data_IF_936362537064
#
_entry.id   IF_936362537064
#
_cell.length_a   1.000
_cell.length_b   1.000
_cell.length_c   1.000
_cell.angle_alpha   90.00
_cell.angle_beta   90.00
_cell.angle_gamma   90.00
#
_symmetry.space_group_name_H-M   'P 1'
#
loop_
_entity.id
_entity.type
_entity.pdbx_description
1 polymer ?
#
# COMPACT_ATOMS: atom_id res chain seq x y z
N UNK A 1 7.80 22.04 22.23
CA UNK A 1 7.91 20.58 21.30
C UNK A 1 5.88 20.31 21.86
N UNK A 2 5.37 20.12 20.89
CA UNK A 2 4.27 19.47 20.24
C UNK A 2 4.35 17.78 21.90
N UNK A 3 3.74 17.96 22.70
CA UNK A 3 3.16 16.51 23.14
C UNK A 3 2.90 15.80 22.41
N UNK A 4 2.03 15.76 21.15
CA UNK A 4 1.31 14.60 20.45
C UNK A 4 2.97 14.20 19.61
N UNK A 5 3.16 14.38 18.66
CA UNK A 5 4.29 14.44 18.02
C UNK A 5 5.61 13.58 18.58
N UNK A 6 5.84 14.03 20.06
CA UNK A 6 7.06 13.06 21.13
C UNK A 6 5.80 11.66 21.52
N UNK A 7 4.41 11.53 21.70
CA UNK A 7 3.54 10.33 21.69
C UNK A 7 4.01 9.70 20.47
N UNK A 8 3.53 9.79 19.27
CA UNK A 8 3.84 9.02 18.21
C UNK A 8 4.83 8.71 18.23
N UNK A 9 5.99 9.55 18.19
CA UNK A 9 7.54 9.24 17.94
C UNK A 9 7.17 7.79 19.39
N UNK A 10 7.04 7.78 20.21
CA UNK A 10 7.30 6.48 21.36
C UNK A 10 6.29 5.47 20.80
N UNK A 11 5.21 6.01 20.37
CA UNK A 11 4.73 4.66 19.77
C UNK A 11 5.56 4.03 18.75
N UNK A 12 5.74 4.34 18.02
CA UNK A 12 6.30 3.85 16.45
C UNK A 12 7.76 3.72 16.51
N UNK A 13 8.16 3.95 17.46
CA UNK A 13 9.96 3.25 18.04
C UNK A 13 10.21 4.32 17.00
N UNK A 14 10.06 5.58 16.69
CA UNK A 14 11.19 6.66 16.32
C UNK A 14 11.78 7.53 16.95
N UNK A 15 13.60 7.48 16.74
CA UNK A 15 13.94 8.16 17.08
C UNK A 15 14.62 8.76 16.33
N UNK A 16 14.32 10.27 16.83
CA UNK A 16 15.03 11.75 15.95
C UNK A 16 14.52 12.81 16.87
N UNK A 17 15.16 13.98 16.41
CA UNK A 17 14.53 15.17 16.68
C UNK A 17 14.59 16.43 15.67
N UNK A 18 14.81 16.07 14.38
CA UNK A 18 15.05 16.83 13.19
C UNK A 18 13.99 17.80 12.69
N UNK A 19 13.84 18.34 12.36
CA UNK A 19 12.39 19.58 12.14
C UNK A 19 11.77 18.81 10.88
N UNK A 20 12.58 18.18 10.06
CA UNK A 20 12.14 17.47 8.67
C UNK A 20 11.24 16.07 8.92
N UNK A 21 12.04 15.81 10.28
CA UNK A 21 11.44 14.82 10.69
C UNK A 21 9.57 14.46 11.47
N UNK A 22 10.14 15.50 12.56
CA UNK A 22 8.85 15.98 13.01
C UNK A 22 7.87 17.31 11.68
N UNK A 23 8.10 17.62 10.47
CA UNK A 23 7.26 17.67 9.82
C UNK A 23 6.71 16.90 9.18
N UNK A 24 7.43 15.41 8.65
CA UNK A 24 7.20 14.57 7.60
C UNK A 24 5.99 13.35 8.45
N UNK A 25 6.27 13.46 10.47
CA UNK A 25 4.90 13.11 10.95
C UNK A 25 3.93 13.94 10.54
N UNK A 26 3.87 15.07 11.31
CA UNK A 26 2.83 16.25 11.04
C UNK A 26 1.85 15.87 9.60
N UNK A 27 2.72 15.79 8.39
CA UNK A 27 2.26 15.45 7.15
C UNK A 27 0.95 14.49 7.43
N UNK A 28 2.30 13.51 7.96
CA UNK A 28 1.44 11.91 7.46
C UNK A 28 -0.09 11.57 8.81
N UNK A 29 -0.26 12.89 10.37
CA UNK A 29 -1.74 12.81 10.22
C UNK A 29 -2.78 13.94 9.58
N UNK A 30 -1.93 14.51 9.03
CA UNK A 30 -2.95 15.54 8.81
C UNK A 30 -3.83 14.77 7.10
N UNK A 31 -2.75 14.07 6.28
CA UNK A 31 -3.58 12.94 5.57
C UNK A 31 -4.20 11.81 5.86
N UNK A 32 -3.75 11.15 6.95
CA UNK A 32 -4.90 10.15 7.95
C UNK A 32 -5.85 10.09 7.70
N UNK A 33 -7.11 11.10 8.11
CA UNK A 33 -8.19 11.45 8.05
C UNK A 33 -8.74 11.16 6.75
N UNK A 34 -8.26 11.24 5.34
CA UNK A 34 -8.49 11.73 4.42
C UNK A 34 -8.34 10.15 3.44
N UNK A 35 -9.13 10.31 2.39
CA UNK A 35 -9.50 8.81 1.54
C UNK A 35 -8.43 9.23 0.39
N UNK A 36 -7.60 9.64 0.64
CA UNK A 36 -6.24 10.17 -0.80
C UNK A 36 -5.34 8.43 -0.38
N UNK A 37 -4.64 8.95 -2.15
CA UNK A 37 -3.43 7.94 -1.91
C UNK A 37 -2.43 8.79 -1.48
N UNK A 38 -1.61 8.20 -0.95
CA UNK A 38 -0.16 8.97 -0.18
C UNK A 38 0.81 7.84 -0.43
N UNK A 39 1.94 8.83 -1.43
CA UNK A 39 3.15 8.47 -1.96
C UNK A 39 4.12 8.82 -0.77
N UNK A 40 4.90 7.69 -0.35
CA UNK A 40 5.70 8.31 0.55
C UNK A 40 7.60 7.98 -0.28
N UNK A 41 7.88 9.28 0.07
CA UNK A 41 9.34 8.88 -1.22
C UNK A 41 10.55 9.37 0.05
N UNK A 42 11.77 8.48 -0.43
CA UNK A 42 12.83 8.80 0.12
C UNK A 42 13.95 7.76 0.22
N UNK A 43 15.16 7.70 0.42
CA UNK A 43 16.03 6.32 0.49
C UNK A 43 15.83 5.11 0.92
N UNK A 44 16.78 4.35 0.80
CA UNK A 44 16.53 3.12 1.23
C UNK A 44 16.87 2.48 2.71
N UNK A 45 16.40 2.09 3.51
CA UNK A 45 16.62 1.45 4.76
C UNK A 45 16.85 3.17 5.67
N UNK A 46 15.96 3.99 4.97
CA UNK A 46 15.61 5.32 6.31
C UNK A 46 14.31 5.13 6.85
N UNK A 47 14.14 3.92 7.10
CA UNK A 47 12.40 3.67 8.06
C UNK A 47 11.31 3.76 7.74
N UNK A 48 10.96 4.37 6.02
CA UNK A 48 9.86 4.71 4.97
C UNK A 48 8.86 4.06 5.89
N UNK A 49 8.69 2.74 6.02
CA UNK A 49 7.80 1.83 6.55
C UNK A 49 6.53 2.64 7.89
N UNK A 50 7.96 3.62 8.74
CA UNK A 50 6.68 3.76 10.00
C UNK A 50 5.36 4.57 9.88
N UNK A 51 5.59 5.54 8.13
CA UNK A 51 4.62 6.39 8.04
C UNK A 51 2.99 5.79 7.41
N UNK A 52 3.20 4.73 6.65
CA UNK A 52 2.03 4.15 5.84
C UNK A 52 1.40 3.84 7.33
N UNK A 53 1.99 3.24 8.64
CA UNK A 53 1.43 2.73 9.73
C UNK A 53 0.87 3.84 10.53
N UNK A 54 1.51 4.62 10.79
CA UNK A 54 1.13 6.25 11.16
C UNK A 54 -0.32 6.55 10.67
N UNK A 55 0.03 6.38 9.11
CA UNK A 55 -1.87 7.09 8.52
C UNK A 55 -2.42 5.78 8.55
N UNK A 56 -2.13 4.91 8.66
CA UNK A 56 -3.54 3.88 9.18
C UNK A 56 -4.02 3.83 10.14
N UNK A 57 -3.23 4.09 11.72
CA UNK A 57 -3.34 3.77 12.89
C UNK A 57 -4.08 5.50 12.98
N UNK A 58 -3.75 6.58 12.33
CA UNK A 58 -5.00 7.40 12.61
C UNK A 58 -5.38 7.70 11.64
N UNK A 59 -6.25 6.63 10.72
CA UNK A 59 -6.78 7.04 9.69
C UNK A 59 -8.54 6.83 9.74
N UNK A 60 -10.01 6.77 9.80
CA UNK A 60 -11.41 6.52 9.95
C UNK A 60 -11.18 4.73 9.29
N UNK A 61 -9.65 4.36 9.25
CA UNK A 61 -9.91 2.77 8.96
C UNK A 61 -8.68 1.81 9.89
N UNK A 62 -8.83 2.62 10.89
CA UNK A 62 -7.32 1.86 11.99
C UNK A 62 -8.12 0.68 12.29
N UNK A 63 -9.48 0.14 12.43
CA UNK A 63 -9.92 -1.10 12.84
C UNK A 63 -9.98 -2.02 11.74
N UNK A 64 -9.76 -1.67 10.30
CA UNK A 64 -10.20 -2.32 9.17
C UNK A 64 -8.29 -3.25 8.76
N UNK A 65 -8.32 -3.78 8.18
CA UNK A 65 -7.35 -4.60 7.28
C UNK A 65 -6.12 -3.37 7.23
N UNK A 66 -4.39 -3.76 7.20
CA UNK A 66 -3.52 -3.14 6.51
C UNK A 66 -3.12 -4.70 6.27
N UNK A 67 -2.34 -3.76 5.16
CA UNK A 67 -1.81 -5.00 3.86
C UNK A 67 -1.13 -4.52 3.41
N UNK A 68 0.36 -4.65 3.78
CA UNK A 68 1.81 -4.54 3.84
C UNK A 68 2.30 -5.65 2.53
N UNK A 69 2.78 -5.28 0.93
CA UNK A 69 3.31 -5.62 0.43
C UNK A 69 4.83 -5.57 -0.10
N UNK A 70 5.41 -6.00 -0.18
CA UNK A 70 7.15 -5.56 -0.93
C UNK A 70 6.45 -5.84 -2.10
N UNK A 71 6.59 -5.18 -3.28
CA UNK A 71 6.80 -5.71 -4.70
C UNK A 71 7.90 -6.30 -5.54
N UNK A 72 9.09 -6.12 -4.63
CA UNK A 72 10.37 -6.64 -5.51
C UNK A 72 10.40 -8.02 -4.53
N UNK A 73 10.16 -7.92 -3.55
CA UNK A 73 9.98 -9.61 -2.91
C UNK A 73 9.09 -10.66 -3.93
N UNK A 74 8.29 -10.20 -4.65
CA UNK A 74 7.42 -11.11 -5.27
C UNK A 74 7.71 -11.70 -6.88
N UNK A 75 7.69 -12.85 -6.74
CA UNK A 75 8.13 -12.93 -8.16
C UNK A 75 7.40 -12.76 -9.53
N UNK A 76 8.17 -12.01 -10.44
CA UNK A 76 7.41 -11.16 -11.19
C UNK A 76 5.85 -12.42 -12.51
N UNK A 77 6.48 -13.33 -12.47
CA UNK A 77 5.55 -14.28 -13.27
C UNK A 77 4.00 -14.37 -12.25
N UNK A 78 4.24 -14.04 -10.89
CA UNK A 78 2.94 -14.43 -10.14
C UNK A 78 2.30 -12.79 -9.63
N UNK A 79 3.23 -11.99 -9.65
CA UNK A 79 2.84 -10.71 -8.83
C UNK A 79 1.15 -10.40 -9.30
N UNK A 80 0.91 -10.25 -10.62
CA UNK A 80 -0.39 -10.09 -11.14
C UNK A 80 -1.46 -10.89 -10.07
N UNK A 81 -1.37 -12.16 -10.39
CA UNK A 81 -2.20 -13.90 -9.23
C UNK A 81 -2.18 -13.23 -7.65
N UNK A 82 -1.16 -12.32 -7.23
CA UNK A 82 -0.68 -12.06 -6.09
C UNK A 82 -1.65 -10.57 -5.94
N UNK A 83 -1.38 -9.66 -6.60
CA UNK A 83 -1.92 -8.28 -6.04
C UNK A 83 -3.52 -8.55 -6.77
N UNK A 84 -3.96 -8.74 -7.89
CA UNK A 84 -5.73 -9.02 -8.38
C UNK A 84 -5.98 -10.18 -7.68
N UNK A 85 -5.55 -11.39 -7.65
CA UNK A 85 -6.23 -12.92 -7.46
C UNK A 85 -6.50 -13.28 -8.82
N UNK A 86 -6.50 -14.48 -8.68
CA UNK A 86 -7.20 -15.61 -10.28
C UNK A 86 -8.09 -15.80 -10.40
N UNK A 87 -8.56 -16.71 -10.92
CA UNK A 87 -10.03 -17.63 -10.93
C UNK A 87 -8.96 -19.36 -11.65
N UNK A 88 -9.96 -19.94 -11.03
CA UNK A 88 -9.24 -21.61 -11.27
C UNK A 88 -9.40 -21.58 -12.88
N UNK A 89 -8.02 -21.65 -13.27
CA UNK A 89 -7.76 -21.94 -14.73
C UNK A 89 -7.51 -20.99 -15.28
N UNK A 90 -7.16 -20.06 -15.06
CA UNK A 90 -6.61 -18.83 -15.64
C UNK A 90 -5.07 -19.31 -16.08
N UNK A 91 -4.31 -20.39 -15.21
CA UNK A 91 -2.94 -20.44 -16.09
C UNK A 91 -2.81 -22.09 -15.42
N UNK A 92 -1.43 -22.83 -16.28
CA UNK A 92 -1.11 -23.94 -15.44
C UNK A 92 -0.78 -24.23 -13.75
N UNK A 93 -1.91 -24.72 -13.13
CA UNK A 93 -1.95 -24.77 -11.97
C UNK A 93 -2.73 -23.86 -10.92
N UNK A 94 -3.45 -23.01 -11.34
CA UNK A 94 -4.40 -22.64 -11.27
C UNK A 94 -5.77 -23.41 -10.67
N UNK A 95 -5.78 -24.33 -9.98
CA UNK A 95 -6.62 -25.15 -9.55
C UNK A 95 -7.69 -25.06 -8.52
N UNK A 96 -7.64 -23.60 -8.17
CA UNK A 96 -8.77 -22.69 -7.08
C UNK A 96 -8.61 -22.00 -7.71
N UNK A 97 -10.00 -20.76 -7.62
CA UNK A 97 -10.17 -19.30 -6.76
C UNK A 97 -8.98 -18.70 -6.02
N UNK A 98 -8.15 -18.07 -5.93
CA UNK A 98 -7.73 -16.95 -5.42
C UNK A 98 -8.10 -15.50 -5.23
N UNK A 99 -8.44 -14.64 -3.93
CA UNK A 99 -8.40 -13.75 -3.75
C UNK A 99 -6.71 -12.59 -3.94
N UNK A 100 -7.20 -11.72 -4.19
CA UNK A 100 -5.96 -10.78 -4.07
C UNK A 100 -5.27 -10.09 -3.45
N UNK A 101 -4.35 -9.42 -3.42
CA UNK A 101 -4.02 -8.69 -1.77
C UNK A 101 -5.15 -7.21 -2.02
N UNK A 102 -5.82 -6.65 -3.29
CA UNK A 102 -6.39 -5.79 -3.00
C UNK A 102 -7.74 -5.67 -2.83
N UNK A 103 -7.74 -7.16 -2.73
CA UNK A 103 -9.61 -7.86 -2.34
C UNK A 103 -9.46 -7.58 -0.49
N UNK A 104 -8.19 -8.64 -0.30
CA UNK A 104 -8.00 -8.62 1.14
C UNK A 104 -7.99 -7.24 1.84
N UNK A 105 -7.27 -6.77 1.46
CA UNK A 105 -7.53 -5.41 1.95
C UNK A 105 -8.49 -4.40 1.39
N UNK A 106 -10.02 -4.73 1.01
CA UNK A 106 -10.68 -4.23 1.09
C UNK A 106 -11.52 -3.18 2.10
N UNK A 107 -11.90 -2.16 1.99
CA UNK A 107 -12.63 -1.27 3.31
C UNK A 107 -11.27 -1.01 4.25
N UNK A 108 -10.02 -1.27 3.65
CA UNK A 108 -8.72 -0.89 4.89
C UNK A 108 -8.06 -0.07 4.08
N UNK A 109 -6.56 -0.46 4.14
CA UNK A 109 -5.23 -0.29 3.62
C UNK A 109 -4.23 -0.99 3.27
N UNK A 110 -4.27 -0.74 2.06
CA UNK A 110 -2.69 -1.59 1.64
C UNK A 110 -1.62 -0.68 1.23
N UNK A 111 -0.52 -0.59 1.90
CA UNK A 111 1.06 -0.45 1.31
C UNK A 111 1.72 -1.29 0.42
N UNK A 112 2.17 -0.44 -0.38
CA UNK A 112 2.57 -1.39 -1.55
C UNK A 112 4.06 -0.71 -1.11
N UNK A 113 5.24 -1.34 -1.15
CA UNK A 113 6.29 -0.81 -0.54
C UNK A 113 7.27 -1.63 -2.01
N UNK A 114 8.54 -0.54 -2.32
CA UNK A 114 8.85 -0.58 -4.14
C UNK A 114 8.03 -0.82 -5.23
N UNK A 115 7.09 0.18 -4.97
CA UNK A 115 6.04 0.12 -6.24
C UNK A 115 6.75 0.50 -7.53
N UNK A 116 7.95 0.94 -7.73
CA UNK A 116 8.93 1.27 -8.49
C UNK A 116 9.68 -0.26 -9.12
N UNK A 117 9.88 -1.21 -8.57
CA UNK A 117 9.91 -2.21 -9.07
C UNK A 117 8.55 -3.34 -9.89
N UNK A 118 7.30 -3.16 -9.79
CA UNK A 118 6.36 -3.08 -10.32
C UNK A 118 6.76 -3.27 -12.20
N UNK A 119 6.35 -4.55 -12.78
CA UNK A 119 6.40 -4.19 -13.98
C UNK A 119 5.54 -3.59 -14.98
N UNK A 120 6.11 -2.84 -16.14
CA UNK A 120 5.00 -1.99 -16.95
C UNK A 120 3.71 -2.12 -16.94
N UNK A 121 3.50 -3.60 -17.19
CA UNK A 121 1.91 -4.22 -17.36
C UNK A 121 1.56 -4.14 -16.31
N UNK A 122 1.98 -4.60 -14.94
CA UNK A 122 1.07 -4.23 -13.95
C UNK A 122 1.33 -3.34 -12.79
N UNK A 123 2.26 -1.88 -13.27
CA UNK A 123 1.91 -0.52 -13.17
C UNK A 123 0.78 -0.16 -13.87
N UNK A 124 0.33 -0.11 -15.52
CA UNK A 124 -1.24 -0.36 -16.35
C UNK A 124 -2.09 -0.71 -15.30
N UNK A 125 -2.55 -1.85 -14.64
CA UNK A 125 -3.41 -2.04 -13.96
C UNK A 125 -3.36 -1.74 -12.69
N UNK A 126 -2.63 -1.25 -11.76
CA UNK A 126 -2.42 -0.43 -10.71
C UNK A 126 -2.92 0.62 -10.29
N UNK A 127 -2.88 1.95 -12.14
CA UNK A 127 -3.42 2.77 -11.93
C UNK A 127 -4.73 2.51 -12.21
N UNK A 128 -5.05 1.75 -12.85
CA UNK A 128 -6.58 1.47 -13.11
C UNK A 128 -7.37 1.18 -11.93
N UNK A 129 -7.02 0.55 -10.93
CA UNK A 129 -7.39 0.19 -9.45
C UNK A 129 -7.32 1.84 -8.76
N UNK A 130 -6.45 2.52 -8.90
CA UNK A 130 -6.14 3.94 -8.22
C UNK A 130 -7.46 5.23 -9.00
N UNK A 131 -7.71 5.04 -10.38
CA UNK A 131 -8.72 6.03 -10.25
C UNK A 131 -10.06 5.59 -10.68
N UNK A 132 -10.51 4.05 -10.98
CA UNK A 132 -11.51 3.45 -10.97
C UNK A 132 -11.78 2.52 -9.11
N UNK A 133 -11.38 2.64 -8.83
CA UNK A 133 -11.64 1.89 -7.42
C UNK A 133 -11.60 0.18 -8.03
N UNK A 134 -11.00 -0.42 -9.41
CA UNK A 134 -12.07 -1.60 -9.86
C UNK A 134 -10.80 -2.40 -10.71
N UNK A 135 -11.07 -3.41 -10.28
CA UNK A 135 -9.89 -4.28 -11.02
C UNK A 135 -9.96 -5.83 -11.35
N UNK A 136 -9.78 -6.57 -12.05
CA UNK A 136 -10.44 -8.03 -13.13
C UNK A 136 -9.19 -8.58 -12.62
N UNK A 137 -9.66 -9.68 -12.34
CA UNK A 137 -8.90 -11.07 -11.21
C UNK A 137 -8.09 -11.57 -12.50
N UNK A 138 -7.05 -12.72 -12.62
CA UNK A 138 -6.33 -12.88 -13.82
C UNK A 138 -6.80 -14.07 -14.20
N UNK A 139 -7.44 -14.29 -15.70
CA UNK A 139 -7.97 -14.92 -16.30
C UNK A 139 -9.94 -14.92 -16.06
N UNK A 140 -10.40 -13.69 -15.55
CA UNK A 140 -11.64 -13.28 -15.69
C UNK A 140 -12.01 -11.77 -16.40
N UNK A 141 -13.44 -11.73 -17.21
CA UNK A 141 -13.47 -10.56 -17.84
C UNK A 141 -14.79 -9.95 -17.26
N UNK A 142 -14.67 -9.87 -15.86
CA UNK A 142 -15.70 -9.44 -15.23
C UNK A 142 -14.84 -8.47 -13.94
N UNK A 143 -14.89 -6.99 -13.76
CA UNK A 143 -14.96 -6.35 -13.27
C UNK A 143 -15.08 -6.82 -11.44
N UNK A 144 -13.99 -6.36 -10.57
CA UNK A 144 -14.43 -6.82 -8.99
C UNK A 144 -14.32 -5.48 -8.80
N UNK A 145 -14.86 -4.39 -7.74
CA UNK A 145 -14.92 -3.56 -7.19
C UNK A 145 -14.40 -3.68 -5.84
N UNK A 146 -13.09 -2.85 -6.13
CA UNK A 146 -12.72 -2.49 -4.63
C UNK A 146 -12.73 -1.56 -3.87
N UNK A 147 -13.53 -1.68 -2.33
CA UNK A 147 -13.50 -0.54 -1.72
C UNK A 147 -12.08 -0.05 -0.82
N UNK A 148 -10.79 -0.32 -1.52
CA UNK A 148 -9.84 0.17 -0.71
C UNK A 148 -9.55 1.71 -1.40
N UNK A 149 -9.71 2.43 -0.84
CA UNK A 149 -9.22 4.09 -1.12
C UNK A 149 -8.45 4.70 -0.39
N UNK A 150 -7.45 4.09 0.43
CA UNK A 150 -6.04 4.47 0.78
C UNK A 150 -5.03 3.14 0.50
N UNK A 151 -4.56 3.56 -0.60
CA UNK A 151 -2.87 3.24 -1.16
C UNK A 151 -2.25 4.13 -0.81
N UNK A 152 -1.22 3.68 -0.05
CA UNK A 152 0.02 4.09 0.72
C UNK A 152 0.80 3.57 -0.24
N UNK A 153 1.70 4.20 -1.46
CA UNK A 153 2.40 3.67 -2.07
C UNK A 153 4.06 4.14 -0.99
N UNK A 154 5.17 3.73 -1.50
CA UNK A 154 6.53 3.59 -1.44
C UNK A 154 7.27 4.23 -2.75
N UNK A 155 7.73 4.99 -3.17
CA UNK A 155 8.70 4.85 -4.19
C UNK A 155 10.40 5.04 -3.66
N UNK A 156 11.05 4.04 -3.83
CA UNK A 156 12.36 4.65 -3.11
C UNK A 156 13.01 5.32 -4.39
N UNK A 157 13.54 6.38 -4.11
CA UNK A 157 14.61 7.06 -5.20
C UNK A 157 16.12 5.99 -4.85
N UNK A 158 16.50 5.44 -6.36
CA UNK A 158 17.36 5.05 -6.56
C UNK A 158 18.59 6.15 -6.62
N UNK A 159 19.32 6.25 -6.04
CA UNK A 159 20.72 7.09 -6.46
C UNK A 159 21.22 7.18 -7.93
#
# INVERSE_FOLDING_TARGET
>A
MNSEIQNIKQRFSIIGNDHSLNMAIEKSLKVSPTDITVLVMGESGVGKEVFPKIIHQFSHRKHNKYIAVNCGAIPEGTIDSELFGHIKGAFTGATTDRAGYFEVASGGTIFLDEVGELPLSTQVRLLRVLESGEFIRVGSSKPTKNRCKNCCSNQCKHA
#
